data_IF_772916934394
#
_entry.id   IF_772916934394
#
_cell.length_a   1.000
_cell.length_b   1.000
_cell.length_c   1.000
_cell.angle_alpha   90.00
_cell.angle_beta   90.00
_cell.angle_gamma   90.00
#
_symmetry.space_group_name_H-M   'P 1'
#
loop_
_entity.id
_entity.type
_entity.pdbx_description
1 polymer ?
#
# COMPACT_ATOMS: atom_id res chain seq x y z
N UNK A 1 11.31 10.72 -7.30
CA UNK A 1 10.47 9.34 -7.87
C UNK A 1 10.97 7.88 -6.69
N UNK A 2 12.10 7.97 -6.36
CA UNK A 2 12.37 6.79 -5.66
C UNK A 2 11.54 6.88 -4.21
N UNK A 3 12.06 8.45 -3.75
CA UNK A 3 11.70 8.32 -2.31
C UNK A 3 9.99 8.96 -2.22
N UNK A 4 9.78 9.22 -2.98
CA UNK A 4 7.99 10.00 -3.14
C UNK A 4 7.25 8.45 -3.01
N UNK A 5 7.49 7.44 -3.26
CA UNK A 5 7.25 6.00 -3.07
C UNK A 5 7.47 5.18 -1.92
N UNK A 6 8.18 5.48 -1.72
CA UNK A 6 8.72 5.23 -0.07
C UNK A 6 7.87 6.14 0.61
N UNK A 7 7.51 7.41 0.91
CA UNK A 7 7.35 7.94 1.50
C UNK A 7 5.61 7.94 1.09
N UNK A 8 5.23 7.70 0.22
CA UNK A 8 4.00 6.90 -0.01
C UNK A 8 3.21 5.71 0.45
N UNK A 9 3.90 4.79 0.30
CA UNK A 9 3.52 3.61 1.52
C UNK A 9 3.98 4.33 2.69
N UNK A 10 4.45 4.54 3.06
CA UNK A 10 5.14 5.06 4.80
C UNK A 10 3.75 5.74 5.50
N UNK A 11 3.20 6.54 4.63
CA UNK A 11 2.33 7.66 4.93
C UNK A 11 1.12 6.85 5.21
N UNK A 12 0.60 6.20 4.39
CA UNK A 12 -0.32 4.89 4.24
C UNK A 12 -0.45 3.85 5.75
N UNK A 13 0.72 3.61 5.59
CA UNK A 13 1.10 2.99 7.37
C UNK A 13 0.90 3.81 8.42
N UNK A 14 1.65 4.29 8.69
CA UNK A 14 1.13 6.08 9.64
C UNK A 14 -0.71 5.81 10.01
N UNK A 15 -1.02 6.30 8.70
CA UNK A 15 -2.50 6.73 8.91
C UNK A 15 -3.79 5.25 8.89
N UNK A 16 -3.07 4.09 8.48
CA UNK A 16 -3.51 3.19 8.98
C UNK A 16 -3.60 2.90 10.35
N UNK A 17 -2.45 2.50 10.89
CA UNK A 17 -1.99 2.28 12.48
C UNK A 17 -2.67 3.29 13.36
N UNK A 18 -2.78 4.94 12.85
CA UNK A 18 -3.75 5.98 13.84
C UNK A 18 -5.17 5.03 13.66
N UNK A 19 -5.49 4.94 12.60
CA UNK A 19 -6.82 4.82 12.60
C UNK A 19 -7.30 3.06 13.37
N UNK A 20 -6.48 2.54 13.15
CA UNK A 20 -6.79 1.25 13.68
C UNK A 20 -6.56 1.26 15.09
N UNK A 21 -5.59 2.18 16.30
CA UNK A 21 -5.56 2.84 17.57
C UNK A 21 -7.03 3.36 18.01
N UNK A 22 -7.26 4.40 16.89
CA UNK A 22 -8.43 5.14 17.16
C UNK A 22 -9.80 4.33 17.56
N UNK A 23 -10.07 3.24 16.50
CA UNK A 23 -11.72 2.34 16.51
C UNK A 23 -10.95 1.60 17.37
N UNK A 24 -9.94 1.22 17.93
CA UNK A 24 -9.21 0.06 18.99
C UNK A 24 -9.77 0.58 20.09
N UNK A 25 -9.60 1.82 20.48
CA UNK A 25 -9.88 2.81 21.74
C UNK A 25 -11.68 3.76 21.49
N UNK A 26 -12.24 3.37 20.97
CA UNK A 26 -13.80 3.35 20.51
C UNK A 26 -14.55 2.63 20.96
N UNK A 27 -13.94 1.41 20.79
CA UNK A 27 -14.19 0.18 21.28
C UNK A 27 -15.32 -0.96 19.99
N UNK A 28 -14.44 -0.50 18.88
CA UNK A 28 -15.02 -1.41 17.49
C UNK A 28 -14.10 -2.04 16.96
N UNK A 29 -13.61 -3.14 17.58
CA UNK A 29 -11.95 -3.74 17.75
C UNK A 29 -12.84 -4.53 15.76
N UNK A 30 -13.73 -4.81 15.30
CA UNK A 30 -14.48 -5.53 14.34
C UNK A 30 -13.69 -4.44 13.33
N UNK A 31 -14.04 -3.43 13.65
CA UNK A 31 -13.52 -2.51 12.22
C UNK A 31 -12.00 -1.72 12.55
N UNK A 32 -11.71 -2.03 13.50
CA UNK A 32 -10.06 -1.47 13.52
C UNK A 32 -9.26 -3.06 12.34
N UNK A 33 -9.89 -4.01 12.63
CA UNK A 33 -9.18 -5.57 12.19
C UNK A 33 -9.71 -5.15 10.24
N UNK A 34 -10.90 -4.48 10.31
CA UNK A 34 -11.09 -4.47 8.96
C UNK A 34 -10.19 -3.91 8.11
N UNK A 35 -10.31 -2.42 9.53
CA UNK A 35 -9.22 -1.44 8.68
C UNK A 35 -7.89 -1.98 8.14
N UNK A 36 -6.80 -2.50 9.01
CA UNK A 36 -6.01 -3.21 8.71
C UNK A 36 -5.31 -4.08 7.77
N UNK A 37 -7.24 -5.06 7.57
CA UNK A 37 -7.03 -5.79 6.06
C UNK A 37 -6.93 -5.09 5.09
N UNK A 38 -7.80 -3.89 4.70
CA UNK A 38 -8.17 -2.87 3.89
C UNK A 38 -6.26 -2.28 3.22
N UNK A 39 -6.19 -1.92 4.54
CA UNK A 39 -5.01 -1.24 4.52
C UNK A 39 -3.91 -2.36 4.19
N UNK A 40 -3.86 -3.44 4.39
CA UNK A 40 -2.85 -4.51 3.54
C UNK A 40 -3.34 -4.26 1.91
N UNK A 41 -4.39 -4.41 1.69
CA UNK A 41 -4.63 -5.13 0.11
C UNK A 41 -4.82 -3.76 -0.45
N UNK A 42 -4.22 -2.38 0.02
CA UNK A 42 -4.42 -1.39 -1.17
C UNK A 42 -2.38 -0.82 -1.21
N UNK A 43 -1.76 -1.72 0.01
CA UNK A 43 -0.32 -1.78 -0.31
C UNK A 43 -0.33 -2.62 -1.31
N UNK A 44 -0.28 -3.88 -0.96
CA UNK A 44 -0.35 -4.89 -1.92
C UNK A 44 -0.45 -4.62 -3.59
N UNK A 45 -1.69 -3.77 -3.51
CA UNK A 45 -2.21 -3.16 -4.96
C UNK A 45 -1.39 -2.54 -5.69
N UNK A 46 -0.53 -1.34 -4.60
CA UNK A 46 0.69 -0.61 -5.08
C UNK A 46 2.07 -1.43 -5.59
N UNK A 47 2.26 -2.49 -4.36
CA UNK A 47 3.40 -3.24 -5.07
C UNK A 47 3.50 -3.87 -6.26
N UNK A 48 2.18 -4.72 -6.34
CA UNK A 48 1.80 -5.37 -8.21
C UNK A 48 2.09 -4.24 -9.20
N UNK A 49 1.35 -2.76 -9.20
CA UNK A 49 1.61 -1.91 -9.67
C UNK A 49 2.82 -1.57 -9.79
N UNK A 50 3.87 -1.67 -9.27
CA UNK A 50 5.81 -1.42 -9.42
C UNK A 50 6.23 -2.59 -10.27
N UNK A 51 5.32 -3.45 -9.80
CA UNK A 51 6.13 -4.98 -10.49
C UNK A 51 5.81 -5.08 -11.92
N UNK A 52 4.24 -4.71 -12.42
CA UNK A 52 4.13 -3.82 -13.45
C UNK A 52 5.00 -3.39 -14.86
N UNK A 53 4.97 -2.18 -13.48
CA UNK A 53 5.73 -1.31 -14.69
C UNK A 53 7.48 -1.75 -14.73
N UNK A 54 8.02 -2.28 -13.84
CA UNK A 54 9.18 -3.20 -13.66
C UNK A 54 8.76 -4.05 -15.21
N UNK A 55 7.94 -4.83 -15.30
CA UNK A 55 8.08 -5.81 -16.87
C UNK A 55 7.83 -5.03 -17.46
N UNK A 56 7.25 -4.03 -17.49
CA UNK A 56 7.02 -3.02 -19.41
C UNK A 56 8.15 -2.57 -19.57
N UNK A 57 9.34 -1.68 -18.22
CA UNK A 57 10.90 -1.43 -18.44
C UNK A 57 11.44 -2.00 -19.47
N UNK A 58 11.06 -3.57 -18.77
CA UNK A 58 12.03 -5.14 -19.17
C UNK A 58 11.48 -4.94 -20.54
N UNK A 59 10.25 -5.03 -21.02
CA UNK A 59 9.65 -5.47 -21.95
C UNK A 59 10.13 -4.00 -23.45
N UNK A 60 10.20 -2.85 -23.19
CA UNK A 60 10.86 -1.96 -23.92
C UNK A 60 12.24 -1.91 -23.94
N UNK A 61 13.40 -2.21 -23.15
CA UNK A 61 14.28 -2.43 -23.11
C UNK A 61 14.95 -3.55 -24.36
N UNK A 62 13.84 -4.94 -24.10
CA UNK A 62 13.92 -5.82 -25.22
C UNK A 62 13.41 -5.87 -26.21
N UNK A 63 12.62 -4.29 -26.49
CA UNK A 63 12.18 -4.18 -27.60
C UNK A 63 11.26 -5.30 -28.18
N UNK A 64 10.48 -6.13 -27.02
CA UNK A 64 9.48 -6.94 -26.89
C UNK A 64 7.99 -6.50 -26.94
N UNK A 65 7.76 -5.43 -27.59
CA UNK A 65 6.74 -4.86 -27.96
C UNK A 65 5.38 -5.86 -28.51
#
# INVERSE_FOLDING_TARGET
MDIDLIFKIASIGILLSILHTLLDKAGKEEFAFITTLVGVIIVFGMVISLIARFFDNIKSIFRLY
#
